data_IF_761537191114
#
_entry.id   IF_761537191114
#
_cell.length_a   1.000
_cell.length_b   1.000
_cell.length_c   1.000
_cell.angle_alpha   90.00
_cell.angle_beta   90.00
_cell.angle_gamma   90.00
#
_symmetry.space_group_name_H-M   'P 1'
#
loop_
_entity.id
_entity.type
_entity.pdbx_description
1 polymer ?
#
# COMPACT_ATOMS: atom_id res chain seq x y z
N UNK A 1 14.81 -2.82 8.04
CA UNK A 1 14.43 -4.02 7.08
C UNK A 1 12.71 -4.30 7.62
N UNK A 2 11.92 -3.58 7.04
CA UNK A 2 11.87 -2.62 5.82
C UNK A 2 10.13 -2.26 5.93
N UNK A 3 9.81 -1.19 7.01
CA UNK A 3 8.39 -1.58 7.26
C UNK A 3 7.46 -1.11 5.41
N UNK A 4 8.17 -0.55 4.65
CA UNK A 4 7.75 -0.47 3.05
C UNK A 4 7.56 -2.00 2.71
N UNK A 5 8.74 -2.87 3.16
CA UNK A 5 8.24 -4.17 2.45
C UNK A 5 7.11 -5.07 3.19
N UNK A 6 6.30 -5.04 4.50
CA UNK A 6 5.98 -5.55 5.03
C UNK A 6 4.81 -4.67 4.54
N UNK A 7 4.06 -3.56 4.38
CA UNK A 7 3.18 -2.77 3.78
C UNK A 7 2.95 -3.42 2.33
N UNK A 8 4.39 -3.59 1.29
CA UNK A 8 4.16 -4.18 -0.01
C UNK A 8 3.44 -5.62 -0.01
N UNK A 9 3.98 -6.50 1.13
CA UNK A 9 3.48 -7.51 1.37
C UNK A 9 1.83 -7.55 0.99
N UNK A 10 1.27 -7.08 2.43
CA UNK A 10 0.36 -6.48 2.69
C UNK A 10 -0.78 -6.15 1.46
N UNK A 11 -0.38 -5.56 0.77
CA UNK A 11 -0.99 -4.82 -0.42
C UNK A 11 -1.12 -5.57 -1.84
N UNK A 12 0.24 -6.86 -1.36
CA UNK A 12 -0.69 -7.72 -3.17
C UNK A 12 -1.18 -8.95 -1.99
N UNK A 13 -1.14 -9.22 -1.07
CA UNK A 13 -2.16 -10.02 -0.31
C UNK A 13 -3.62 -9.54 -0.53
N UNK A 14 -3.51 -8.76 -0.43
CA UNK A 14 -4.72 -7.12 -0.62
C UNK A 14 -5.37 -7.55 -2.31
N UNK A 15 -4.38 -7.32 -3.00
CA UNK A 15 -4.75 -6.90 -4.17
C UNK A 15 -5.27 -8.35 -5.15
N UNK A 16 -4.77 -9.55 -4.38
CA UNK A 16 -4.62 -11.31 -5.17
C UNK A 16 -6.36 -11.46 -4.10
N UNK A 17 -6.47 -10.76 -2.69
CA UNK A 17 -7.81 -11.06 -2.65
C UNK A 17 -8.89 -10.66 -3.45
N UNK A 18 -8.85 -9.40 -3.34
CA UNK A 18 -9.59 -8.34 -4.36
C UNK A 18 -10.10 -9.09 -5.93
N UNK A 19 -8.80 -9.70 -6.51
CA UNK A 19 -8.91 -9.67 -8.10
C UNK A 19 -9.85 -11.37 -7.88
N UNK A 20 -9.71 -11.65 -6.80
CA UNK A 20 -10.68 -13.16 -6.97
C UNK A 20 -11.83 -12.73 -6.89
N UNK A 21 -12.03 -11.60 -5.85
CA UNK A 21 -13.47 -11.81 -5.37
C UNK A 21 -13.89 -10.62 -6.45
N UNK A 22 -13.15 -10.01 -6.99
CA UNK A 22 -13.59 -9.62 -8.72
C UNK A 22 -14.07 -10.66 -9.75
N UNK A 23 -13.04 -11.65 -9.58
CA UNK A 23 -13.76 -12.74 -10.94
C UNK A 23 -14.52 -13.79 -10.63
N UNK A 24 -14.97 -13.82 -9.16
CA UNK A 24 -16.36 -14.73 -8.93
C UNK A 24 -17.27 -14.05 -8.46
N UNK A 25 -17.13 -12.49 -8.37
CA UNK A 25 -17.88 -11.84 -8.05
C UNK A 25 -18.45 -12.18 -6.25
N UNK A 26 -18.30 -11.01 -5.55
CA UNK A 26 -19.23 -10.93 -4.29
C UNK A 26 -20.04 -10.78 -3.52
N UNK A 27 -21.09 -11.65 -4.50
CA UNK A 27 -21.70 -12.46 -4.02
C UNK A 27 -21.41 -14.10 -3.38
N UNK A 28 -20.75 -14.65 -3.83
CA UNK A 28 -19.78 -15.44 -3.58
C UNK A 28 -18.57 -15.09 -3.08
N UNK A 29 -18.76 -14.25 -2.16
CA UNK A 29 -18.16 -14.45 -0.67
C UNK A 29 -18.32 -14.69 0.18
N UNK A 30 -17.44 -15.91 1.07
CA UNK A 30 -17.83 -16.81 2.13
C UNK A 30 -17.29 -16.12 3.56
N UNK A 31 -17.19 -16.67 4.79
CA UNK A 31 -16.64 -16.00 5.88
C UNK A 31 -15.62 -16.53 5.75
N UNK A 32 -14.68 -17.17 5.16
CA UNK A 32 -13.22 -17.03 4.62
C UNK A 32 -12.70 -16.04 3.88
N UNK A 33 -13.15 -15.51 3.05
CA UNK A 33 -13.08 -14.30 2.37
C UNK A 33 -13.02 -12.52 3.58
N UNK A 34 -14.07 -13.04 4.39
CA UNK A 34 -14.08 -12.04 5.28
C UNK A 34 -13.71 -11.81 6.12
N UNK A 35 -13.37 -12.79 6.59
CA UNK A 35 -11.68 -12.91 7.47
C UNK A 35 -10.43 -12.86 7.04
N UNK A 36 -10.47 -13.19 5.79
CA UNK A 36 -9.38 -12.28 5.39
C UNK A 36 -9.22 -10.83 5.02
N UNK A 37 -10.19 -10.44 4.79
CA UNK A 37 -10.54 -9.35 4.44
C UNK A 37 -10.12 -8.21 5.44
N UNK A 38 -10.94 -8.88 6.71
CA UNK A 38 -10.51 -8.22 7.86
C UNK A 38 -9.55 -8.46 8.40
N UNK A 39 -8.67 -9.48 8.57
CA UNK A 39 -7.39 -9.10 8.79
C UNK A 39 -6.48 -8.37 8.16
N UNK A 40 -6.29 -8.28 7.36
CA UNK A 40 -5.73 -7.23 5.98
C UNK A 40 -6.10 -5.67 6.66
N UNK A 41 -7.68 -5.79 7.26
CA UNK A 41 -7.74 -4.35 7.73
C UNK A 41 -6.77 -3.84 8.61
N UNK A 42 -6.76 -5.07 9.91
CA UNK A 42 -5.98 -4.86 10.74
C UNK A 42 -4.62 -4.92 11.15
N UNK A 43 -4.38 -5.33 9.58
CA UNK A 43 -3.01 -5.48 9.61
C UNK A 43 -2.78 -3.82 9.00
N UNK A 44 -3.26 -3.43 7.93
CA UNK A 44 -3.26 -1.93 7.47
C UNK A 44 -3.20 -0.88 8.77
N UNK A 45 -3.72 -0.88 9.56
CA UNK A 45 -4.17 0.44 11.20
C UNK A 45 -3.42 -0.21 12.02
N UNK A 46 -2.73 -1.47 12.44
CA UNK A 46 -1.67 -1.73 12.63
C UNK A 46 0.15 -0.88 12.30
N UNK A 47 -0.62 -0.79 10.76
CA UNK A 47 0.88 0.10 9.92
C UNK A 47 0.46 0.78 9.95
N UNK A 48 -0.52 2.06 10.78
CA UNK A 48 -0.64 3.65 10.83
C UNK A 48 -1.53 3.84 9.61
N UNK A 49 -1.95 2.89 8.72
CA UNK A 49 -2.39 3.74 7.41
C UNK A 49 -3.97 3.47 7.70
N UNK A 50 -4.61 4.07 8.35
CA UNK A 50 -6.13 4.15 9.13
C UNK A 50 -7.00 4.45 7.57
N UNK A 51 -6.11 5.47 6.72
CA UNK A 51 -7.40 5.68 5.59
C UNK A 51 -7.47 4.61 4.96
N UNK A 52 -6.82 3.23 4.47
CA UNK A 52 -6.71 2.60 4.12
C UNK A 52 -7.34 1.51 4.90
N UNK A 53 -7.25 1.50 5.70
CA UNK A 53 -8.06 0.67 7.10
C UNK A 53 -9.43 0.85 6.93
N UNK A 54 -9.85 2.08 6.66
CA UNK A 54 -11.34 2.95 6.30
C UNK A 54 -11.80 2.24 5.39
N UNK A 55 -11.13 2.72 3.92
CA UNK A 55 -11.87 1.85 2.96
C UNK A 55 -11.76 0.79 3.06
N UNK A 56 -11.20 -0.32 3.27
CA UNK A 56 -11.50 -1.47 3.58
C UNK A 56 -12.33 -1.95 4.84
N UNK A 57 -12.46 -1.63 5.56
CA UNK A 57 -14.02 -1.86 6.12
C UNK A 57 -15.43 -1.13 5.67
N UNK A 58 -14.91 -0.41 5.15
CA UNK A 58 -16.89 0.02 4.07
C UNK A 58 -16.78 -1.41 3.04
N UNK A 59 -15.32 -1.57 2.55
CA UNK A 59 -15.69 -2.72 1.55
C UNK A 59 -16.41 -3.91 2.58
N UNK A 60 -15.83 -4.85 3.97
CA UNK A 60 -16.18 -5.88 4.40
C UNK A 60 -17.62 -5.56 5.22
N UNK A 61 -17.95 -4.36 5.47
CA UNK A 61 -19.48 -4.30 6.05
C UNK A 61 -20.38 -4.07 4.95
N UNK A 62 -20.16 -3.50 3.82
CA UNK A 62 -20.93 -4.10 2.07
C UNK A 62 -21.17 -5.73 2.08
N UNK A 63 -20.08 -6.60 1.81
CA UNK A 63 -19.92 -8.16 1.69
C UNK A 63 -20.93 -8.34 2.93
N UNK A 64 -20.40 -8.03 4.56
CA UNK A 64 -21.39 -8.90 5.22
C UNK A 64 -22.89 -8.37 4.78
N UNK A 65 -23.20 -7.21 5.11
CA UNK A 65 -24.59 -6.73 4.71
C UNK A 65 -25.18 -7.48 3.19
N UNK A 66 -24.30 -8.09 2.74
CA UNK A 66 -24.77 -8.97 1.61
C UNK A 66 -25.78 -8.12 0.68
N UNK A 67 -25.31 -7.07 0.13
CA UNK A 67 -26.17 -5.69 -0.12
C UNK A 67 -25.72 -5.72 -1.67
N UNK A 68 -26.67 -5.12 -2.66
CA UNK A 68 -25.87 -4.72 -3.97
C UNK A 68 -24.71 -3.55 -4.18
N UNK A 69 -24.60 -3.27 -2.67
CA UNK A 69 -23.76 -1.91 -2.54
C UNK A 69 -22.14 -2.49 -2.49
N UNK A 70 -22.45 -3.57 -2.14
CA UNK A 70 -20.91 -5.02 -2.00
C UNK A 70 -20.17 -4.73 -3.34
N UNK A 71 -20.40 -4.70 -4.37
CA UNK A 71 -19.58 -4.51 -6.14
C UNK A 71 -19.22 -2.97 -6.13
N UNK A 72 -19.76 -2.00 -6.06
CA UNK A 72 -19.65 -0.89 -6.23
C UNK A 72 -18.42 -0.13 -5.32
N UNK A 73 -18.73 -1.04 -3.73
CA UNK A 73 -17.60 -0.79 -2.79
C UNK A 73 -16.40 -1.47 -3.24
N UNK A 74 -16.33 -2.61 -3.80
CA UNK A 74 -14.90 -3.31 -4.05
C UNK A 74 -14.11 -2.98 -5.34
N UNK A 75 -15.10 -2.32 -6.15
CA UNK A 75 -14.52 -1.60 -7.39
C UNK A 75 -13.78 -0.33 -6.88
N UNK A 76 -14.52 0.86 -6.02
CA UNK A 76 -13.91 1.48 -5.58
C UNK A 76 -12.50 0.87 -4.45
N UNK A 77 -12.71 -0.06 -3.58
CA UNK A 77 -11.49 -0.54 -2.96
C UNK A 77 -10.76 -0.55 -3.96
N UNK A 78 -10.55 -1.45 -4.47
CA UNK A 78 -9.84 -1.96 -5.71
C UNK A 78 -8.80 -0.86 -6.29
N UNK A 79 -9.57 0.00 -7.10
CA UNK A 79 -9.11 1.44 -7.36
C UNK A 79 -8.07 2.11 -6.17
N UNK A 80 -8.56 2.30 -5.30
CA UNK A 80 -7.64 3.23 -4.03
C UNK A 80 -6.30 2.31 -3.87
N UNK A 81 -6.43 1.10 -3.71
CA UNK A 81 -4.94 0.40 -3.39
C UNK A 81 -4.45 0.31 -4.77
N UNK A 82 -4.71 0.48 -5.33
CA UNK A 82 -4.05 0.11 -7.14
C UNK A 82 -3.80 1.78 -7.49
N UNK A 83 -3.92 3.11 -6.96
CA UNK A 83 -3.60 3.96 -6.92
C UNK A 83 -2.38 4.12 -5.85
N UNK A 84 -2.70 3.65 -4.94
CA UNK A 84 -2.05 4.02 -3.24
C UNK A 84 -0.57 2.93 -3.71
N UNK A 85 -0.49 1.65 -4.12
CA UNK A 85 0.57 1.11 -4.10
C UNK A 85 1.29 1.66 -5.47
N UNK A 86 0.51 2.50 -6.47
CA UNK A 86 1.14 3.04 -7.58
C UNK A 86 2.25 4.27 -6.84
N UNK A 87 1.53 5.19 -6.00
CA UNK A 87 2.50 5.89 -5.68
C UNK A 87 3.70 5.94 -4.90
N UNK A 88 3.15 4.56 -3.73
CA UNK A 88 4.12 4.08 -3.06
C UNK A 88 5.60 3.61 -3.95
N UNK A 89 5.03 2.95 -4.77
CA UNK A 89 5.74 2.75 -6.11
C UNK A 89 6.76 3.64 -6.58
N UNK A 90 6.32 5.48 -6.65
CA UNK A 90 6.54 5.82 -7.39
C UNK A 90 7.91 6.95 -5.98
N UNK A 91 7.06 6.93 -5.06
CA UNK A 91 8.14 6.95 -4.06
C UNK A 91 9.20 6.40 -3.82
N UNK A 92 9.65 5.46 -3.32
CA UNK A 92 10.85 4.59 -3.12
C UNK A 92 11.48 4.31 -4.80
N UNK A 93 11.07 4.20 -5.58
CA UNK A 93 11.71 4.83 -6.67
C UNK A 93 12.53 6.06 -6.72
N UNK A 94 11.87 7.15 -6.65
CA UNK A 94 12.49 8.37 -6.22
C UNK A 94 13.61 8.60 -5.19
N UNK A 95 13.30 7.59 -4.44
CA UNK A 95 14.06 7.63 -3.40
C UNK A 95 15.43 6.94 -3.79
N UNK A 96 15.32 5.56 -4.52
CA UNK A 96 16.41 4.78 -4.87
C UNK A 96 16.86 5.65 -6.21
N UNK A 97 16.42 6.51 -6.97
CA UNK A 97 16.93 7.43 -8.22
C UNK A 97 17.53 9.05 -7.28
N UNK A 98 17.92 9.18 -6.15
CA UNK A 98 17.86 10.24 -5.97
C UNK A 98 19.75 10.39 -5.86
N UNK A 99 20.00 11.34 -6.51
CA UNK A 99 21.66 11.46 -7.18
C UNK A 99 22.43 11.85 -5.44
N UNK A 100 23.45 11.01 -5.53
CA UNK A 100 24.22 11.03 -4.00
C UNK A 100 24.48 12.90 -3.88
N UNK A 101 24.45 12.95 -2.70
CA UNK A 101 24.91 14.19 -2.47
C UNK A 101 26.61 14.60 -2.42
N UNK A 102 26.95 15.39 -3.26
CA UNK A 102 28.10 16.04 -3.34
C UNK A 102 28.79 16.39 -1.95
N UNK A 103 29.16 15.57 -1.26
CA UNK A 103 30.00 15.45 -0.29
C UNK A 103 31.10 16.61 -1.02
N UNK A 104 31.68 18.07 -0.47
CA UNK A 104 32.72 18.72 -0.31
C UNK A 104 34.31 18.11 -0.35
N UNK A 105 34.39 17.78 -1.91
CA UNK A 105 36.00 17.01 -1.27
C UNK A 105 36.79 18.25 -0.04
N UNK A 106 37.19 17.93 0.75
CA UNK A 106 38.06 19.26 1.64
C UNK A 106 39.46 19.51 1.06
N UNK A 107 39.80 18.88 -0.51
CA UNK A 107 41.09 19.24 -1.17
C UNK A 107 41.70 20.33 -1.49
N UNK A 108 40.62 21.77 -1.08
CA UNK A 108 41.07 23.25 -1.53
C UNK A 108 41.29 23.62 -0.21
N UNK A 109 42.79 22.95 0.25
CA UNK A 109 43.50 23.52 1.22
C UNK A 109 45.02 23.94 -0.11
N UNK A 110 44.61 25.22 -0.22
CA UNK A 110 45.51 26.05 -0.99
C UNK A 110 47.12 26.22 -0.14
N UNK A 111 48.21 25.17 -0.62
CA UNK A 111 48.80 25.49 -0.42
C UNK A 111 49.74 26.30 0.22
N UNK A 112 49.87 26.63 1.67
CA UNK A 112 50.93 27.63 1.56
C UNK A 112 51.90 28.33 0.96
N UNK A 113 51.90 29.57 0.01
CA UNK A 113 53.16 29.61 -0.17
C UNK A 113 53.81 30.76 0.52
N UNK A 114 54.98 29.70 1.09
CA UNK A 114 56.17 30.75 1.85
C UNK A 114 57.40 31.58 0.97
N UNK A 115 57.02 32.85 0.81
CA UNK A 115 57.95 33.75 0.27
C UNK A 115 57.88 35.37 0.49
#
# INVERSE_FOLDING_TARGET
MDEIAELRDALDRLHAAMDDLVVRGVRAAGPTDIAKLTALRDEFRTAGAEHLAEKLSTLVDAVQAGERAAAPALMRAVTTFRLFDRMLTLEVARGALSPPVAVPRDDEAEPEGDE
#
